data_IF_446752417336
#
_entry.id   IF_446752417336
#
_cell.length_a   1.000
_cell.length_b   1.000
_cell.length_c   1.000
_cell.angle_alpha   90.00
_cell.angle_beta   90.00
_cell.angle_gamma   90.00
#
_symmetry.space_group_name_H-M   'P 1'
#
loop_
_entity.id
_entity.type
_entity.pdbx_description
1 polymer ?
#
# COMPACT_ATOMS: atom_id res chain seq x y z
N UNK A 1 -14.80 25.43 -7.03
CA UNK A 1 -15.21 24.30 -7.39
C UNK A 1 -13.81 23.54 -7.86
N UNK A 2 -13.49 22.62 -7.30
CA UNK A 2 -12.51 21.78 -7.76
C UNK A 2 -12.87 21.07 -9.21
N UNK A 3 -12.16 21.10 -10.11
CA UNK A 3 -12.54 20.34 -11.31
C UNK A 3 -13.56 19.13 -11.34
N UNK A 4 -12.91 18.56 -10.55
CA UNK A 4 -13.27 17.03 -10.26
C UNK A 4 -14.91 16.96 -9.62
N UNK A 5 -15.04 17.58 -8.73
CA UNK A 5 -16.26 17.92 -8.18
C UNK A 5 -17.61 18.41 -9.32
N UNK A 6 -17.32 19.31 -10.21
CA UNK A 6 -18.01 19.59 -11.27
C UNK A 6 -18.15 18.50 -12.28
N UNK A 7 -17.04 17.78 -12.70
CA UNK A 7 -17.54 16.38 -13.50
C UNK A 7 -18.18 15.50 -12.75
N UNK A 8 -18.18 15.34 -11.31
CA UNK A 8 -19.08 14.34 -10.55
C UNK A 8 -20.68 14.89 -10.80
N UNK A 9 -20.48 16.49 -10.41
CA UNK A 9 -22.15 16.91 -10.46
C UNK A 9 -22.60 16.51 -11.95
N UNK A 10 -21.93 17.15 -12.89
CA UNK A 10 -22.43 16.92 -14.35
C UNK A 10 -22.95 15.28 -14.43
N UNK A 11 -21.98 14.49 -14.04
CA UNK A 11 -22.41 12.99 -14.64
C UNK A 11 -23.47 12.15 -13.58
N UNK A 12 -23.52 12.94 -12.26
CA UNK A 12 -25.04 12.93 -11.52
C UNK A 12 -26.33 13.54 -12.16
N UNK A 13 -25.71 14.78 -12.68
CA UNK A 13 -27.32 15.22 -13.32
C UNK A 13 -27.47 14.37 -14.81
N UNK A 14 -26.51 13.44 -15.17
CA UNK A 14 -26.40 12.73 -16.63
C UNK A 14 -27.30 12.10 -15.87
N UNK A 15 -27.08 11.31 -15.21
CA UNK A 15 -27.77 9.98 -14.76
C UNK A 15 -29.19 10.14 -13.99
N UNK A 16 -29.74 11.54 -13.51
CA UNK A 16 -30.45 11.46 -13.54
C UNK A 16 -31.66 11.68 -14.64
N UNK A 17 -30.66 12.99 -15.42
CA UNK A 17 -31.48 12.93 -16.74
C UNK A 17 -31.93 11.40 -17.49
N UNK A 18 -30.55 10.78 -17.86
CA UNK A 18 -31.47 9.33 -18.17
C UNK A 18 -31.95 8.97 -17.56
N UNK A 19 -32.45 8.33 -16.11
CA UNK A 19 -33.16 8.29 -15.33
C UNK A 19 -34.66 8.50 -15.59
N UNK A 20 -35.03 9.60 -15.30
CA UNK A 20 -36.68 10.38 -15.88
C UNK A 20 -36.38 9.82 -17.09
N UNK A 21 -36.11 9.59 -18.58
CA UNK A 21 -36.42 9.43 -19.72
C UNK A 21 -36.71 7.74 -19.36
N UNK A 22 -35.63 6.37 -18.51
CA UNK A 22 -36.01 5.20 -18.75
C UNK A 22 -37.31 5.15 -17.75
N UNK A 23 -37.70 5.99 -16.56
CA UNK A 23 -38.82 5.93 -16.52
C UNK A 23 -40.43 5.95 -17.40
N UNK A 24 -40.01 6.94 -18.45
CA UNK A 24 -41.21 7.21 -19.29
C UNK A 24 -40.92 5.95 -20.63
N UNK A 25 -39.92 5.60 -20.71
CA UNK A 25 -39.42 4.34 -21.81
C UNK A 25 -38.50 3.01 -21.23
N UNK A 26 -39.57 2.26 -20.33
CA UNK A 26 -38.57 1.47 -19.99
C UNK A 26 -37.85 0.53 -20.36
N UNK A 27 -37.87 0.42 -21.91
CA UNK A 27 -37.35 -1.07 -22.05
C UNK A 27 -36.56 -0.35 -23.53
N UNK A 28 -36.19 0.93 -24.12
CA UNK A 28 -35.60 1.53 -25.01
C UNK A 28 -33.48 0.94 -24.42
N UNK A 29 -33.30 0.50 -25.13
CA UNK A 29 -31.84 -0.53 -25.02
C UNK A 29 -31.15 0.59 -25.02
N UNK A 30 -31.08 2.02 -25.86
CA UNK A 30 -30.29 2.79 -25.78
C UNK A 30 -30.16 3.63 -24.30
N UNK A 31 -30.58 3.81 -23.74
CA UNK A 31 -31.11 4.38 -22.55
C UNK A 31 -30.75 3.50 -21.74
N UNK A 32 -31.07 2.23 -21.43
CA UNK A 32 -30.47 1.31 -20.91
C UNK A 32 -28.59 1.01 -20.91
N UNK A 33 -28.24 1.00 -22.02
CA UNK A 33 -26.77 0.99 -22.13
C UNK A 33 -26.26 2.36 -21.82
N UNK A 34 -26.79 3.58 -21.59
CA UNK A 34 -26.05 5.18 -21.44
C UNK A 34 -26.54 5.02 -19.70
N UNK A 35 -27.71 4.13 -19.27
CA UNK A 35 -27.32 4.36 -17.62
C UNK A 35 -26.29 3.70 -16.98
N UNK A 36 -25.82 2.80 -18.41
CA UNK A 36 -24.97 1.46 -16.99
C UNK A 36 -23.54 2.22 -17.62
N UNK A 37 -23.10 2.70 -18.70
CA UNK A 37 -21.89 3.99 -19.07
C UNK A 37 -21.85 4.96 -18.02
N UNK A 38 -22.63 5.33 -17.75
CA UNK A 38 -23.02 6.84 -17.17
C UNK A 38 -22.72 6.18 -15.16
N UNK A 39 -23.09 5.28 -15.11
CA UNK A 39 -23.04 4.46 -13.69
C UNK A 39 -21.51 3.63 -13.21
N UNK A 40 -20.80 3.44 -14.53
CA UNK A 40 -19.62 3.09 -14.41
C UNK A 40 -18.49 3.92 -14.68
N UNK A 41 -19.00 5.42 -15.07
CA UNK A 41 -18.45 6.73 -14.85
C UNK A 41 -18.24 7.34 -13.52
N UNK A 42 -19.24 6.88 -13.03
CA UNK A 42 -19.77 7.46 -11.58
C UNK A 42 -18.64 6.60 -10.76
N UNK A 43 -18.46 5.64 -10.82
CA UNK A 43 -17.59 4.97 -9.96
C UNK A 43 -16.09 5.07 -9.92
N UNK A 44 -15.77 4.63 -11.48
CA UNK A 44 -14.35 5.47 -11.91
C UNK A 44 -14.45 7.05 -11.01
N UNK A 45 -15.30 7.77 -11.18
CA UNK A 45 -14.92 9.31 -10.69
C UNK A 45 -15.05 9.30 -9.00
N UNK A 46 -16.06 8.46 -8.69
CA UNK A 46 -15.65 8.67 -6.93
C UNK A 46 -14.71 7.70 -6.64
N UNK A 47 -14.17 6.88 -7.35
CA UNK A 47 -12.34 6.01 -6.83
C UNK A 47 -11.82 7.50 -6.71
N UNK A 48 -11.19 8.38 -8.09
CA UNK A 48 -10.45 9.82 -8.08
C UNK A 48 -10.93 10.07 -7.04
N UNK A 49 -11.73 10.82 -6.79
CA UNK A 49 -12.30 12.00 -5.73
C UNK A 49 -11.77 11.39 -4.44
N UNK A 50 -12.06 9.80 -3.87
CA UNK A 50 -11.51 9.25 -2.71
C UNK A 50 -9.42 8.94 -2.64
N UNK A 51 -9.46 8.68 -4.08
CA UNK A 51 -7.75 8.80 -3.89
C UNK A 51 -7.36 10.63 -3.79
N UNK A 52 -7.92 11.52 -4.23
CA UNK A 52 -7.94 12.99 -4.15
C UNK A 52 -8.16 13.38 -2.59
N UNK A 53 -9.22 12.97 -2.10
CA UNK A 53 -9.45 13.37 -0.43
C UNK A 53 -8.57 12.48 0.28
N UNK A 54 -8.03 11.59 -0.21
CA UNK A 54 -7.04 10.96 1.02
C UNK A 54 -5.69 11.59 0.86
N UNK A 55 -5.33 11.97 -0.47
CA UNK A 55 -4.24 12.69 -0.40
C UNK A 55 -3.85 14.02 0.29
N UNK A 56 -5.59 14.61 0.29
CA UNK A 56 -5.51 15.95 0.53
C UNK A 56 -4.97 15.87 2.05
N UNK A 57 -5.42 14.97 2.64
CA UNK A 57 -5.81 14.58 4.32
C UNK A 57 -4.42 14.31 4.11
N UNK A 58 -3.63 13.39 3.99
CA UNK A 58 -2.07 12.83 3.76
C UNK A 58 -1.53 14.45 4.00
N UNK A 59 -1.51 15.18 3.32
CA UNK A 59 -0.82 16.74 2.90
C UNK A 59 -1.15 17.76 4.20
N UNK A 60 -2.26 17.19 4.71
CA UNK A 60 -3.00 18.35 5.98
C UNK A 60 -2.70 17.58 7.24
N UNK A 61 -2.28 16.36 7.28
CA UNK A 61 -2.02 15.59 8.60
C UNK A 61 -0.04 15.87 8.64
N UNK A 62 0.78 16.02 7.73
CA UNK A 62 1.65 16.21 7.20
C UNK A 62 2.11 17.62 8.06
N UNK A 63 1.27 18.91 7.58
CA UNK A 63 1.37 20.01 7.89
C UNK A 63 1.08 20.46 9.26
N UNK A 64 -0.12 19.55 10.00
CA UNK A 64 -0.39 19.52 11.14
C UNK A 64 0.55 18.83 12.04
N UNK A 65 1.00 18.06 11.20
CA UNK A 65 2.05 17.18 12.51
C UNK A 65 3.50 18.11 12.25
N UNK A 66 4.00 18.95 11.46
CA UNK A 66 4.97 19.72 11.55
C UNK A 66 4.85 21.03 12.08
N UNK A 67 3.53 21.36 12.46
CA UNK A 67 3.13 22.44 13.35
C UNK A 67 3.24 21.84 14.48
N UNK A 68 3.49 21.10 14.90
CA UNK A 68 3.25 20.12 16.56
C UNK A 68 1.58 20.52 17.14
N UNK A 69 0.62 21.01 16.30
CA UNK A 69 -0.98 21.37 16.73
C UNK A 69 -1.17 20.42 18.02
N UNK A 70 -1.78 21.01 19.10
CA UNK A 70 -2.36 20.03 19.97
C UNK A 70 -3.63 18.81 19.24
N UNK A 71 -4.23 19.45 18.16
CA UNK A 71 -4.59 18.83 17.67
C UNK A 71 -4.35 17.32 17.42
N UNK A 72 -2.70 17.63 16.32
CA UNK A 72 -2.48 16.36 16.41
C UNK A 72 -1.85 15.42 17.22
N UNK A 73 -1.66 16.08 18.68
CA UNK A 73 -1.16 14.98 19.61
C UNK A 73 -2.45 14.57 20.48
N UNK A 74 -4.34 14.87 20.17
CA UNK A 74 -5.41 14.73 20.64
C UNK A 74 -5.25 13.35 19.25
N UNK A 75 -4.93 13.71 18.08
CA UNK A 75 -5.58 12.59 16.99
C UNK A 75 -4.36 11.24 17.52
N UNK A 76 -3.24 11.77 17.91
CA UNK A 76 -1.89 9.85 18.12
C UNK A 76 -2.80 9.94 19.23
N UNK A 77 -2.99 10.01 20.41
CA UNK A 77 -3.86 9.79 21.41
C UNK A 77 -4.76 8.90 21.04
N UNK A 78 -5.54 9.01 20.42
CA UNK A 78 -6.68 8.81 19.95
C UNK A 78 -6.58 7.21 18.83
N UNK A 79 -5.41 7.49 17.80
CA UNK A 79 -5.31 6.50 17.18
C UNK A 79 -4.44 5.13 18.21
N UNK A 80 -3.34 5.83 19.05
CA UNK A 80 -2.65 4.94 19.97
C UNK A 80 -3.92 4.33 20.71
N UNK A 81 -4.86 4.58 21.05
CA UNK A 81 -6.05 4.26 22.52
C UNK A 81 -6.71 3.09 21.20
N UNK A 82 -7.07 3.30 20.16
CA UNK A 82 -7.75 2.58 19.11
C UNK A 82 -6.86 1.45 18.66
N UNK A 83 -5.84 1.49 18.37
CA UNK A 83 -4.79 0.68 18.07
C UNK A 83 -4.11 -0.21 19.68
N UNK A 84 -4.54 0.03 20.23
CA UNK A 84 -3.72 -0.68 21.28
C UNK A 84 -4.64 -2.10 21.58
N UNK A 85 -4.17 -3.18 21.60
CA UNK A 85 -4.52 -4.14 22.00
C UNK A 85 -4.82 -4.29 23.08
N UNK A 86 -6.02 -4.23 23.59
CA UNK A 86 -6.74 -4.89 25.01
C UNK A 86 -6.69 -6.02 25.99
N UNK A 87 -7.39 -6.86 24.36
CA UNK A 87 -7.80 -8.56 24.70
C UNK A 87 -6.78 -9.42 23.54
N UNK A 88 -7.25 -10.21 23.90
CA UNK A 88 -6.17 -11.45 23.14
C UNK A 88 -7.18 -12.97 23.23
N UNK A 89 -7.30 -13.31 22.63
CA UNK A 89 -8.07 -14.75 22.74
C UNK A 89 -6.52 -16.29 22.65
N UNK A 90 -6.54 -16.87 23.65
CA UNK A 90 -5.58 -18.30 23.12
C UNK A 90 -6.11 -18.88 22.55
N UNK A 91 -5.00 -20.68 22.70
CA UNK A 91 -5.64 -21.33 21.44
C UNK A 91 -7.14 -22.06 22.05
N UNK A 92 -7.41 -22.30 23.14
CA UNK A 92 -8.31 -22.80 24.07
C UNK A 92 -9.49 -21.95 24.77
N UNK A 93 -9.78 -20.75 23.35
CA UNK A 93 -10.78 -19.74 23.43
C UNK A 93 -10.99 -19.06 24.84
N UNK A 94 -10.12 -18.87 25.89
CA UNK A 94 -9.92 -18.08 26.61
C UNK A 94 -9.55 -16.42 26.20
N UNK A 95 -10.36 -15.40 27.05
CA UNK A 95 -10.13 -13.86 26.60
C UNK A 95 -9.31 -13.33 27.96
N UNK A 96 -8.33 -13.26 27.33
CA UNK A 96 -6.91 -12.85 28.07
C UNK A 96 -6.94 -11.44 28.10
N UNK A 97 -7.51 -10.59 29.16
CA UNK A 97 -7.37 -8.64 29.48
C UNK A 97 -6.18 -8.23 30.19
N UNK A 98 -5.18 -9.05 30.87
CA UNK A 98 -4.34 -8.78 31.45
C UNK A 98 -3.13 -8.20 31.17
N UNK A 99 -2.65 -7.16 30.85
CA UNK A 99 -1.31 -6.86 29.73
C UNK A 99 -0.27 -7.42 29.95
N UNK A 100 0.16 -7.85 31.01
CA UNK A 100 1.22 -8.64 31.27
C UNK A 100 0.89 -10.29 30.63
N UNK A 101 -0.05 -10.66 30.68
CA UNK A 101 -0.78 -11.94 30.23
C UNK A 101 -0.90 -11.80 28.45
N UNK A 102 -1.17 -10.47 27.61
CA UNK A 102 -1.68 -10.53 26.59
C UNK A 102 0.28 -10.59 26.27
N UNK A 103 0.87 -9.55 26.73
CA UNK A 103 2.25 -9.94 26.74
C UNK A 103 3.22 -11.25 26.21
N UNK A 104 2.77 -11.89 27.68
CA UNK A 104 3.36 -13.30 27.78
C UNK A 104 2.64 -14.13 26.21
N UNK A 105 1.43 -14.02 26.20
CA UNK A 105 0.88 -14.76 25.38
C UNK A 105 1.57 -14.45 23.51
N UNK A 106 1.51 -13.45 23.42
CA UNK A 106 2.35 -12.54 21.58
C UNK A 106 3.60 -13.24 21.93
N UNK A 107 4.31 -13.14 23.18
CA UNK A 107 5.58 -13.80 22.79
C UNK A 107 5.67 -15.09 22.92
N UNK A 108 5.08 -15.80 23.69
CA UNK A 108 4.96 -17.65 23.21
C UNK A 108 4.85 -17.80 21.80
N UNK A 109 3.61 -17.28 21.21
CA UNK A 109 2.95 -17.49 20.27
C UNK A 109 3.95 -16.99 19.01
N UNK A 110 4.61 -16.02 18.55
CA UNK A 110 5.70 -15.75 17.42
C UNK A 110 6.85 -16.84 18.36
N UNK A 111 7.42 -17.02 19.48
CA UNK A 111 8.76 -17.69 19.92
C UNK A 111 7.94 -19.20 19.06
N UNK A 112 6.79 -19.57 19.08
CA UNK A 112 6.74 -21.13 18.62
C UNK A 112 6.82 -20.76 17.07
N UNK A 113 6.18 -19.84 16.87
CA UNK A 113 6.08 -19.41 14.98
C UNK A 113 7.30 -19.71 13.95
N UNK A 114 8.23 -18.81 15.24
CA UNK A 114 9.82 -18.29 14.86
C UNK A 114 10.64 -19.73 14.78
N UNK A 115 9.86 -20.83 15.57
CA UNK A 115 10.38 -21.81 15.52
C UNK A 115 11.65 -22.05 16.99
N UNK A 116 12.27 -23.24 17.78
CA UNK A 116 13.04 -23.31 18.25
C UNK A 116 14.55 -22.96 17.74
N UNK A 117 15.43 -22.70 18.04
CA UNK A 117 17.13 -23.02 17.95
C UNK A 117 17.45 -24.39 18.28
N UNK A 118 17.12 -25.11 17.70
CA UNK A 118 17.10 -26.60 17.90
C UNK A 118 18.35 -26.70 16.82
N UNK A 119 19.75 -26.95 18.18
CA UNK A 119 21.39 -26.79 17.15
C UNK A 119 21.46 -27.68 16.40
N UNK A 120 21.80 -27.44 14.83
CA UNK A 120 21.94 -28.35 14.04
C UNK A 120 20.67 -28.60 13.29
N UNK A 121 19.97 -27.38 12.27
CA UNK A 121 19.53 -27.78 11.26
C UNK A 121 19.87 -28.68 10.43
N UNK A 122 19.44 -29.74 9.83
CA UNK A 122 19.79 -30.37 9.01
C UNK A 122 19.64 -30.02 7.61
N UNK A 123 21.16 -30.17 7.48
CA UNK A 123 21.18 -29.62 6.04
C UNK A 123 19.87 -29.93 4.94
N UNK A 124 19.12 -28.84 4.11
CA UNK A 124 17.95 -29.47 3.37
C UNK A 124 18.69 -30.38 2.47
N UNK A 125 18.17 -31.34 2.14
CA UNK A 125 18.75 -32.98 1.52
C UNK A 125 19.12 -32.25 -0.06
N UNK A 126 20.90 -32.52 -0.01
CA UNK A 126 21.53 -32.28 -1.04
C UNK A 126 20.78 -32.42 -2.69
N UNK A 127 19.87 -33.62 -2.54
CA UNK A 127 19.73 -34.13 -3.73
C UNK A 127 18.16 -33.23 -4.15
N UNK A 128 17.62 -32.87 -3.43
CA UNK A 128 16.58 -32.33 -3.88
C UNK A 128 16.98 -30.64 -4.05
N UNK A 129 17.42 -30.21 -3.35
CA UNK A 129 18.44 -28.81 -4.45
C UNK A 129 19.32 -28.92 -4.92
N UNK A 130 19.64 -29.85 -5.50
CA UNK A 130 20.56 -30.42 -6.55
C UNK A 130 19.45 -30.41 -8.09
N UNK A 131 17.88 -31.02 -7.55
CA UNK A 131 17.04 -31.20 -8.70
C UNK A 131 16.07 -30.69 -8.97
N UNK A 132 16.45 -29.32 -8.19
CA UNK A 132 15.95 -28.24 -8.61
C UNK A 132 16.18 -27.18 -9.53
N UNK A 133 15.54 -26.75 -10.76
CA UNK A 133 16.23 -25.68 -11.09
C UNK A 133 16.93 -25.28 -10.84
N UNK A 134 18.63 -25.19 -10.94
CA UNK A 134 19.67 -24.94 -10.58
C UNK A 134 20.31 -24.12 -12.04
N UNK A 135 20.53 -22.66 -11.44
CA UNK A 135 21.36 -21.60 -12.13
C UNK A 135 21.97 -21.74 -13.20
N UNK A 136 21.26 -21.47 -14.99
CA UNK A 136 22.88 -22.21 -15.52
C UNK A 136 23.96 -21.33 -15.22
N UNK A 137 25.10 -21.78 -15.68
CA UNK A 137 26.75 -21.13 -15.79
C UNK A 137 26.32 -19.69 -16.53
N UNK A 138 25.08 -19.50 -17.31
CA UNK A 138 24.98 -17.82 -17.63
C UNK A 138 24.48 -16.92 -16.77
N UNK A 139 23.79 -17.23 -16.09
CA UNK A 139 22.76 -16.72 -14.86
C UNK A 139 23.78 -16.48 -13.12
N UNK A 140 24.64 -17.58 -13.69
CA UNK A 140 25.78 -17.59 -12.36
C UNK A 140 26.90 -16.54 -12.50
N UNK A 141 27.14 -16.06 -14.21
CA UNK A 141 28.20 -15.29 -14.44
C UNK A 141 27.43 -13.60 -14.33
N UNK A 142 26.16 -13.83 -14.34
CA UNK A 142 25.45 -12.45 -14.61
C UNK A 142 25.66 -11.85 -13.15
N UNK A 143 24.89 -12.98 -12.12
CA UNK A 143 25.17 -12.78 -10.36
C UNK A 143 26.59 -12.47 -9.70
N UNK A 144 27.32 -12.74 -10.41
CA UNK A 144 28.66 -12.60 -10.19
C UNK A 144 29.48 -11.51 -10.44
N UNK A 145 28.76 -10.82 -11.76
CA UNK A 145 29.21 -9.44 -12.27
C UNK A 145 29.54 -8.50 -11.40
N UNK A 146 29.86 -7.40 -11.39
CA UNK A 146 30.29 -6.31 -10.49
C UNK A 146 28.80 -5.19 -11.42
N UNK A 147 28.61 -4.60 -10.15
CA UNK A 147 27.22 -3.96 -10.21
C UNK A 147 27.35 -2.50 -10.98
N UNK A 148 26.20 -2.64 -12.03
CA UNK A 148 26.07 -1.22 -12.92
C UNK A 148 25.75 -0.26 -12.50
N UNK A 149 26.64 1.00 -12.47
CA UNK A 149 26.11 2.33 -12.13
C UNK A 149 24.36 2.69 -13.37
N UNK A 150 24.47 2.35 -14.75
CA UNK A 150 23.48 2.21 -15.07
C UNK A 150 22.23 1.25 -14.81
N UNK A 151 22.59 -0.04 -14.17
CA UNK A 151 21.48 -0.98 -13.45
C UNK A 151 21.34 -0.11 -12.12
N UNK A 152 22.20 0.23 -11.65
CA UNK A 152 21.54 1.04 -10.58
C UNK A 152 20.51 2.02 -10.26
N UNK A 153 20.56 2.53 -11.42
CA UNK A 153 19.77 3.99 -11.93
C UNK A 153 19.07 3.22 -12.64
N UNK A 154 18.88 2.02 -13.31
CA UNK A 154 17.35 1.40 -13.97
C UNK A 154 16.66 1.30 -12.65
N UNK A 155 17.26 0.25 -11.75
CA UNK A 155 16.65 -0.35 -10.75
C UNK A 155 15.89 0.68 -9.89
N UNK A 156 16.74 1.72 -9.72
CA UNK A 156 16.03 3.19 -8.59
C UNK A 156 14.88 3.52 -9.26
N UNK A 157 14.58 3.85 -10.84
CA UNK A 157 13.89 4.34 -11.80
C UNK A 157 12.61 3.20 -11.71
N UNK A 158 12.75 2.24 -11.54
CA UNK A 158 12.16 1.03 -11.49
C UNK A 158 11.08 0.86 -10.06
N UNK A 159 11.23 1.46 -9.01
CA UNK A 159 11.17 1.08 -7.38
C UNK A 159 9.53 1.96 -8.03
N UNK A 160 8.66 1.33 -7.24
CA UNK A 160 7.09 2.05 -7.17
C UNK A 160 6.89 3.39 -6.43
N UNK A 161 6.19 4.05 -6.67
CA UNK A 161 5.86 5.08 -5.99
C UNK A 161 4.76 4.95 -5.14
N UNK A 162 4.11 4.02 -5.01
CA UNK A 162 3.13 3.50 -4.85
C UNK A 162 2.69 2.74 -3.14
N UNK A 163 3.72 3.04 -2.43
CA UNK A 163 3.62 1.80 -1.07
C UNK A 163 3.95 2.94 -0.05
N UNK A 164 3.14 3.48 0.85
CA UNK A 164 3.16 4.33 1.60
C UNK A 164 3.76 5.68 2.32
N UNK A 165 3.64 6.81 2.62
CA UNK A 165 4.46 7.77 2.52
C UNK A 165 5.63 7.63 3.36
N UNK A 166 6.01 6.68 3.82
CA UNK A 166 7.23 6.66 4.59
C UNK A 166 8.16 5.80 3.52
N UNK A 167 7.89 5.05 2.70
CA UNK A 167 8.59 4.35 1.82
C UNK A 167 8.35 5.14 0.68
N UNK A 168 7.73 5.96 0.02
CA UNK A 168 7.30 7.10 -1.02
C UNK A 168 8.78 8.30 -0.81
N UNK A 169 8.62 9.17 0.00
CA UNK A 169 9.62 10.39 0.12
C UNK A 169 11.43 9.54 0.82
N UNK A 170 11.25 8.11 0.78
CA UNK A 170 12.66 7.25 1.05
C UNK A 170 13.01 7.13 -0.75
N UNK A 171 11.88 6.49 -1.45
CA UNK A 171 12.42 6.58 -2.95
C UNK A 171 12.56 7.51 -3.35
N UNK A 172 11.69 8.92 -3.39
CA UNK A 172 11.75 9.52 -3.89
C UNK A 172 13.15 10.44 -3.35
N UNK A 173 13.67 10.71 -2.63
CA UNK A 173 15.38 11.20 -1.61
C UNK A 173 16.20 10.28 -2.23
N UNK A 174 15.77 9.07 -2.72
CA UNK A 174 16.57 7.97 -3.01
C UNK A 174 17.37 8.01 -4.72
N UNK A 175 15.86 8.83 -5.60
CA UNK A 175 15.95 9.02 -6.74
C UNK A 175 16.69 10.43 -7.23
N UNK A 176 16.53 11.47 -6.42
CA UNK A 176 17.03 12.51 -6.16
C UNK A 176 18.14 12.75 -6.14
N UNK A 177 19.00 11.79 -4.82
CA UNK A 177 20.16 11.56 -4.15
C UNK A 177 21.09 11.01 -5.83
N UNK A 178 20.36 9.83 -6.23
CA UNK A 178 21.07 9.26 -7.20
C UNK A 178 21.28 10.08 -8.48
N UNK A 179 20.60 11.03 -8.92
CA UNK A 179 20.12 12.08 -10.20
C UNK A 179 21.64 13.27 -9.57
N UNK A 180 21.88 13.39 -8.46
CA UNK A 180 22.75 13.76 -8.18
C UNK A 180 23.85 13.46 -8.00
N UNK A 181 24.72 12.61 -7.75
CA UNK A 181 25.33 11.36 -7.36
C UNK A 181 26.05 11.02 -9.34
N UNK A 182 24.98 10.85 -9.98
CA UNK A 182 25.49 10.66 -11.42
C UNK A 182 26.27 11.45 -12.10
N UNK A 183 25.64 12.57 -11.97
CA UNK A 183 26.80 14.04 -12.34
C UNK A 183 28.40 13.88 -11.88
N UNK A 184 28.32 13.74 -10.52
CA UNK A 184 29.64 13.29 -10.09
C UNK A 184 30.74 12.79 -10.25
N UNK A 185 30.35 11.90 -10.96
CA UNK A 185 31.16 10.38 -11.65
C UNK A 185 31.53 10.53 -13.07
N UNK A 186 31.09 11.60 -13.83
CA UNK A 186 31.11 11.80 -15.05
C UNK A 186 32.55 13.03 -15.34
N UNK A 187 33.44 12.86 -14.33
CA UNK A 187 34.40 13.73 -14.84
C UNK A 187 35.78 12.93 -14.57
#
# INVERSE_FOLDING_TARGET
MASYEQRLTQIRQNLECTQANLIVNPFNQVLIEQEKQTLQEIEKWSIIEERILRQKAKVTWIDYGDSNSKYFYAQLKIRASENKITTVYNDLGVKITDPKAVEKEFTCFFKQLIGKATGIKPCPNTRFIKAGECLSIQQQQELIQDITYAEADEAVKDMPNDKDLYVDWFNRLLKESFDCMGQDMST
#
